data_IF_277493899217
#
_entry.id   IF_277493899217
#
_cell.length_a   1.000
_cell.length_b   1.000
_cell.length_c   1.000
_cell.angle_alpha   90.00
_cell.angle_beta   90.00
_cell.angle_gamma   90.00
#
_symmetry.space_group_name_H-M   'P 1'
#
loop_
_entity.id
_entity.type
_entity.pdbx_description
1 polymer ?
#
# COMPACT_ATOMS: atom_id res chain seq x y z
N UNK A 1 19.14 -9.90 -2.02
CA UNK A 1 20.70 -9.50 -1.68
C UNK A 1 21.46 -10.46 -1.04
N UNK A 2 22.77 -10.08 -1.37
CA UNK A 2 23.64 -11.72 -1.06
C UNK A 2 24.61 -11.27 -0.29
N UNK A 3 24.91 -12.33 0.59
CA UNK A 3 25.61 -11.75 1.78
C UNK A 3 27.01 -11.32 1.34
N UNK A 4 27.22 -10.48 2.26
CA UNK A 4 28.58 -9.53 2.61
C UNK A 4 29.75 -10.60 1.78
N UNK A 5 29.92 -11.42 2.32
CA UNK A 5 30.94 -12.55 1.68
C UNK A 5 30.80 -13.02 0.31
N UNK A 6 29.56 -13.84 -0.09
CA UNK A 6 28.99 -13.84 -0.89
C UNK A 6 29.30 -12.64 -2.56
N UNK A 7 28.84 -11.30 -2.10
CA UNK A 7 29.60 -10.32 -2.36
C UNK A 7 31.14 -9.71 -2.78
N UNK A 8 31.28 -10.09 -2.14
CA UNK A 8 32.90 -9.88 -2.48
C UNK A 8 33.54 -11.16 -3.31
N UNK A 9 33.20 -12.43 -3.09
CA UNK A 9 33.12 -13.47 -4.09
C UNK A 9 32.52 -12.91 -5.48
N UNK A 10 31.70 -12.68 -5.44
CA UNK A 10 30.48 -12.49 -7.05
C UNK A 10 31.91 -11.15 -7.22
N UNK A 11 32.06 -9.68 -6.77
CA UNK A 11 33.17 -9.14 -7.12
C UNK A 11 34.46 -9.11 -7.86
N UNK A 12 34.71 -10.70 -6.96
CA UNK A 12 36.23 -11.06 -7.19
C UNK A 12 35.91 -11.78 -8.94
N UNK A 13 35.18 -12.90 -8.86
CA UNK A 13 34.70 -13.78 -10.02
C UNK A 13 34.28 -12.62 -11.15
N UNK A 14 33.78 -11.50 -11.00
CA UNK A 14 33.72 -10.70 -12.51
C UNK A 14 34.54 -9.89 -12.43
N UNK A 15 35.92 -9.16 -11.92
CA UNK A 15 36.62 -8.91 -12.05
C UNK A 15 38.21 -9.71 -12.72
N UNK A 16 37.84 -10.99 -12.02
CA UNK A 16 38.73 -12.36 -13.05
C UNK A 16 38.21 -13.05 -14.25
N UNK A 17 36.68 -12.74 -14.79
CA UNK A 17 35.97 -12.97 -15.67
C UNK A 17 36.34 -11.99 -16.39
N UNK A 18 37.34 -11.62 -17.49
CA UNK A 18 37.48 -11.32 -18.55
C UNK A 18 36.39 -10.89 -19.81
N UNK A 19 35.31 -11.42 -19.44
CA UNK A 19 34.33 -11.61 -20.19
C UNK A 19 33.25 -10.48 -20.95
N UNK A 20 32.64 -10.86 -21.67
CA UNK A 20 31.58 -9.21 -22.14
C UNK A 20 30.45 -8.77 -20.83
N UNK A 21 30.66 -7.53 -20.82
CA UNK A 21 29.75 -7.68 -19.27
C UNK A 21 28.45 -8.32 -18.81
N UNK A 22 27.81 -8.28 -19.99
CA UNK A 22 26.30 -8.94 -20.65
C UNK A 22 26.66 -10.40 -19.87
N UNK A 23 27.48 -11.15 -20.10
CA UNK A 23 27.96 -12.35 -19.79
C UNK A 23 27.92 -13.02 -18.14
N UNK A 24 28.46 -11.67 -17.87
CA UNK A 24 28.60 -11.93 -15.79
C UNK A 24 27.16 -11.45 -15.43
N UNK A 25 26.44 -10.45 -16.11
CA UNK A 25 24.81 -10.05 -15.56
C UNK A 25 24.06 -11.05 -15.69
N UNK A 26 24.54 -11.92 -16.78
CA UNK A 26 23.41 -13.32 -16.83
C UNK A 26 23.76 -14.48 -15.80
N UNK A 27 24.93 -14.96 -16.35
CA UNK A 27 25.43 -15.26 -14.59
C UNK A 27 25.14 -15.27 -13.52
N UNK A 28 25.22 -14.15 -13.22
CA UNK A 28 24.93 -13.66 -11.91
C UNK A 28 23.53 -13.67 -11.65
N UNK A 29 22.14 -13.11 -12.56
CA UNK A 29 21.21 -13.24 -12.64
C UNK A 29 20.53 -15.07 -12.65
N UNK A 30 21.61 -15.72 -13.40
CA UNK A 30 21.17 -17.22 -13.36
C UNK A 30 21.19 -17.72 -11.43
N UNK A 31 22.20 -17.54 -11.23
CA UNK A 31 22.80 -17.43 -9.08
C UNK A 31 21.53 -17.27 -8.53
N UNK A 32 21.04 -15.63 -8.98
CA UNK A 32 20.10 -15.40 -8.11
C UNK A 32 18.66 -16.19 -8.51
N UNK A 33 18.45 -16.54 -9.72
CA UNK A 33 17.03 -16.84 -9.96
C UNK A 33 17.27 -18.88 -9.50
N UNK A 34 18.18 -19.78 -10.06
CA UNK A 34 18.66 -20.50 -8.88
C UNK A 34 18.02 -20.92 -7.13
N UNK A 35 18.83 -19.64 -6.75
CA UNK A 35 18.66 -19.49 -5.05
C UNK A 35 17.37 -19.36 -4.86
N UNK A 36 16.60 -18.88 -5.65
CA UNK A 36 15.40 -17.93 -5.41
C UNK A 36 14.18 -19.40 -5.61
N UNK A 37 14.31 -19.99 -6.53
CA UNK A 37 13.78 -21.24 -6.76
C UNK A 37 14.27 -22.15 -5.89
N UNK A 38 15.46 -22.05 -5.29
CA UNK A 38 15.36 -22.81 -3.98
C UNK A 38 14.71 -22.70 -2.62
N UNK A 39 14.93 -21.40 -2.84
CA UNK A 39 13.50 -21.02 -1.23
C UNK A 39 12.56 -21.81 -1.44
N UNK A 40 11.48 -21.53 -2.90
CA UNK A 40 10.16 -21.93 -3.06
C UNK A 40 9.91 -22.83 -3.08
N UNK A 41 11.02 -23.78 -2.63
CA UNK A 41 11.01 -25.68 -2.54
C UNK A 41 10.32 -25.51 -0.68
N UNK A 42 10.90 -24.38 0.11
CA UNK A 42 10.40 -24.56 1.38
C UNK A 42 8.56 -23.91 1.66
N UNK A 43 7.81 -24.40 2.79
CA UNK A 43 6.65 -23.74 2.65
C UNK A 43 6.48 -21.96 3.16
N UNK A 44 7.62 -21.49 3.75
CA UNK A 44 7.72 -20.24 4.15
C UNK A 44 7.84 -19.42 3.19
N UNK A 45 7.78 -19.29 2.14
CA UNK A 45 7.21 -18.40 0.58
C UNK A 45 5.97 -18.36 0.62
N UNK A 46 5.30 -19.34 0.27
CA UNK A 46 3.76 -20.11 0.26
C UNK A 46 3.01 -19.13 1.57
N UNK A 47 3.24 -19.33 2.84
CA UNK A 47 2.96 -19.19 3.76
C UNK A 47 2.43 -17.55 3.67
N UNK A 48 3.76 -16.77 3.17
CA UNK A 48 3.92 -15.33 2.92
C UNK A 48 3.11 -15.29 1.83
N UNK A 49 2.82 -15.69 0.18
CA UNK A 49 1.68 -15.34 0.04
C UNK A 49 0.51 -15.40 0.47
N UNK A 50 0.35 -16.59 1.13
CA UNK A 50 -1.38 -16.58 1.15
C UNK A 50 -1.60 -15.39 2.13
N UNK A 51 -0.56 -14.71 2.75
CA UNK A 51 -1.02 -13.46 3.52
C UNK A 51 -0.79 -12.20 2.24
N UNK A 52 0.10 -12.16 1.64
CA UNK A 52 0.60 -11.04 0.88
C UNK A 52 -0.45 -10.72 -0.23
N UNK A 53 -0.83 -11.93 -0.58
CA UNK A 53 -1.83 -11.92 -1.52
C UNK A 53 -3.41 -11.02 -1.52
N UNK A 54 -3.82 -11.76 -0.46
CA UNK A 54 -5.27 -11.37 0.09
C UNK A 54 -4.87 -9.62 0.42
N UNK A 55 -4.19 -9.67 1.06
CA UNK A 55 -3.32 -8.03 1.56
C UNK A 55 -3.24 -6.99 0.26
N UNK A 56 -2.69 -7.57 -0.59
CA UNK A 56 -2.31 -6.82 -1.85
C UNK A 56 -3.81 -6.46 -2.80
N UNK A 57 -4.65 -7.74 -3.00
CA UNK A 57 -6.25 -7.18 -3.56
C UNK A 57 -6.90 -6.38 -2.56
N UNK A 58 -6.64 -6.70 -1.14
CA UNK A 58 -7.78 -5.89 -0.40
C UNK A 58 -7.12 -4.20 -0.49
N UNK A 59 -6.06 -3.92 -0.27
CA UNK A 59 -5.02 -2.60 -0.18
C UNK A 59 -5.69 -2.01 -1.68
N UNK A 60 -5.48 -2.80 -2.57
CA UNK A 60 -6.30 -2.03 -4.01
C UNK A 60 -7.90 -1.69 -3.94
N UNK A 61 -8.65 -2.98 -3.84
CA UNK A 61 -9.83 -2.51 -3.41
C UNK A 61 -9.98 -1.29 -2.31
N UNK A 62 -9.42 -1.34 -1.30
CA UNK A 62 -10.16 -0.07 -0.20
C UNK A 62 -9.15 1.47 -1.19
N UNK A 63 -7.65 1.08 -1.64
CA UNK A 63 -7.51 2.27 -2.78
C UNK A 63 -8.24 2.94 -3.54
N UNK A 64 -8.62 2.07 -4.64
CA UNK A 64 -9.40 2.48 -5.59
C UNK A 64 -10.71 2.92 -5.05
N UNK A 65 -11.36 2.57 -3.90
CA UNK A 65 -13.11 2.91 -3.83
C UNK A 65 -12.61 4.56 -2.94
N UNK A 66 -11.80 4.82 -1.66
CA UNK A 66 -11.13 6.11 -1.49
C UNK A 66 -11.00 6.81 -2.64
N UNK A 67 -10.42 6.29 -3.78
CA UNK A 67 -10.10 7.01 -4.82
C UNK A 67 -11.47 7.41 -5.49
N UNK A 68 -12.06 6.75 -6.37
CA UNK A 68 -13.62 7.26 -6.86
C UNK A 68 -14.04 7.75 -5.50
N UNK A 69 -14.57 7.30 -4.47
CA UNK A 69 -15.28 8.25 -3.69
C UNK A 69 -14.58 9.89 -3.28
N UNK A 70 -13.21 9.77 -3.41
CA UNK A 70 -12.74 11.57 -3.57
C UNK A 70 -12.47 12.13 -4.83
N UNK A 71 -13.20 10.93 -5.79
CA UNK A 71 -13.31 11.74 -7.17
C UNK A 71 -14.18 12.30 -7.37
N UNK A 72 -15.38 12.78 -6.63
CA UNK A 72 -16.46 13.61 -6.75
C UNK A 72 -16.05 14.76 -5.58
N UNK A 73 -15.65 14.71 -5.21
CA UNK A 73 -14.85 15.81 -4.07
C UNK A 73 -14.45 17.03 -4.93
N UNK A 74 -13.29 16.04 -5.70
CA UNK A 74 -12.15 16.56 -6.17
C UNK A 74 -12.74 17.00 -7.15
N UNK A 75 -13.41 16.63 -8.03
CA UNK A 75 -14.40 16.87 -9.23
C UNK A 75 -15.00 18.50 -8.86
N UNK A 76 -15.74 18.25 -8.06
CA UNK A 76 -16.34 19.51 -7.45
C UNK A 76 -15.62 20.78 -7.02
N UNK A 77 -14.31 20.68 -6.75
CA UNK A 77 -13.54 21.15 -5.54
C UNK A 77 -12.64 22.07 -6.68
N UNK A 78 -12.29 21.40 -8.40
CA UNK A 78 -11.08 21.92 -8.94
C UNK A 78 -12.03 22.04 -10.73
N UNK A 79 -12.86 21.30 -10.76
CA UNK A 79 -13.52 21.79 -12.17
C UNK A 79 -14.79 22.35 -12.03
N UNK A 80 -15.66 22.54 -10.81
CA UNK A 80 -16.46 23.46 -11.03
C UNK A 80 -16.10 25.03 -10.13
N UNK A 81 -14.72 25.07 -10.03
CA UNK A 81 -14.66 26.42 -9.42
C UNK A 81 -14.83 27.53 -10.83
N UNK A 82 -15.74 28.59 -10.51
CA UNK A 82 -16.14 29.87 -11.53
C UNK A 82 -16.40 30.17 -10.27
N UNK A 83 -16.57 32.31 -10.83
CA UNK A 83 -16.05 33.24 -10.30
C UNK A 83 -18.21 33.62 -9.11
N UNK A 84 -18.84 32.54 -9.45
CA UNK A 84 -20.29 32.20 -8.84
C UNK A 84 -19.88 31.31 -7.32
N UNK A 85 -19.46 30.35 -8.03
CA UNK A 85 -19.13 29.26 -6.69
C UNK A 85 -18.52 29.94 -5.67
N UNK A 86 -17.24 30.52 -6.17
CA UNK A 86 -16.05 30.93 -5.58
C UNK A 86 -16.86 32.34 -4.19
N UNK A 87 -17.77 33.11 -4.64
CA UNK A 87 -18.66 33.92 -4.03
C UNK A 87 -19.70 33.32 -2.72
N UNK A 88 -20.54 31.64 -3.17
CA UNK A 88 -21.02 31.05 -2.33
C UNK A 88 -20.08 30.73 -1.09
N UNK A 89 -21.00 31.25 0.09
CA UNK A 89 -20.07 30.30 1.41
C UNK A 89 -20.84 28.90 1.60
N UNK A 90 -21.60 28.78 1.37
CA UNK A 90 -21.90 26.96 1.00
C UNK A 90 -20.90 26.00 0.68
N UNK A 91 -20.63 27.20 -1.05
CA UNK A 91 -19.44 25.82 -1.37
C UNK A 91 -18.16 25.64 -0.21
N UNK A 92 -17.82 27.21 0.42
CA UNK A 92 -16.39 27.19 1.38
C UNK A 92 -16.72 26.05 2.28
N UNK A 93 -18.03 26.21 3.16
CA UNK A 93 -18.01 24.96 3.86
C UNK A 93 -18.06 23.82 3.61
N UNK A 94 -18.67 23.67 2.06
CA UNK A 94 -18.54 22.45 1.84
C UNK A 94 -17.42 21.61 1.75
N UNK A 95 -16.43 22.67 0.87
CA UNK A 95 -15.14 22.53 0.75
C UNK A 95 -14.29 22.20 2.09
N UNK A 96 -14.45 22.57 2.98
CA UNK A 96 -13.75 22.86 4.43
C UNK A 96 -14.21 21.73 5.23
N UNK A 97 -15.32 20.99 5.13
CA UNK A 97 -15.74 20.16 5.44
C UNK A 97 -15.08 18.59 4.92
N UNK A 98 -15.23 19.14 3.84
CA UNK A 98 -14.55 17.33 2.93
C UNK A 98 -13.42 17.29 2.39
N UNK A 99 -12.37 18.54 2.38
CA UNK A 99 -11.17 18.42 2.32
C UNK A 99 -9.81 18.01 3.40
N UNK A 100 -10.56 17.90 4.51
CA UNK A 100 -9.78 16.93 5.50
C UNK A 100 -9.61 15.87 5.52
N UNK A 101 -11.53 15.20 5.27
CA UNK A 101 -12.06 13.95 5.21
C UNK A 101 -10.43 13.33 4.21
N UNK A 102 -10.66 13.69 2.71
CA UNK A 102 -9.80 13.75 1.69
C UNK A 102 -8.53 13.33 2.25
N UNK A 103 -7.97 13.97 2.45
CA UNK A 103 -6.62 14.03 3.05
C UNK A 103 -6.27 12.96 3.77
N UNK A 104 -7.07 12.62 5.32
CA UNK A 104 -6.70 11.82 5.86
C UNK A 104 -7.36 10.30 5.88
N UNK A 105 -7.78 10.51 4.96
CA UNK A 105 -8.29 9.16 4.12
C UNK A 105 -6.80 8.37 2.94
N UNK A 106 -6.64 9.40 2.46
CA UNK A 106 -4.96 9.04 1.33
C UNK A 106 -4.13 8.71 2.47
N UNK A 107 -4.11 9.54 3.64
CA UNK A 107 -2.80 9.50 4.95
C UNK A 107 -2.80 8.54 5.51
N UNK A 108 -4.48 7.39 5.65
CA UNK A 108 -4.71 6.30 6.32
C UNK A 108 -4.14 5.26 5.02
N UNK A 109 -4.30 5.27 3.82
CA UNK A 109 -3.88 4.46 2.78
C UNK A 109 -2.75 4.20 2.73
N UNK A 110 -1.86 5.41 2.68
CA UNK A 110 0.09 5.80 2.25
C UNK A 110 0.15 4.78 4.05
N UNK A 111 -0.25 4.80 5.00
CA UNK A 111 0.21 4.32 6.38
C UNK A 111 -0.23 3.04 6.58
N UNK A 112 -1.37 2.18 6.00
CA UNK A 112 -1.75 0.89 5.89
C UNK A 112 -0.99 0.13 4.78
N UNK A 113 -0.32 0.80 3.40
CA UNK A 113 0.48 0.32 2.40
C UNK A 113 1.57 0.11 3.30
N UNK A 114 2.62 1.27 3.48
CA UNK A 114 3.69 1.06 4.22
C UNK A 114 3.62 0.33 5.34
N UNK A 115 2.28 0.02 6.41
CA UNK A 115 2.57 -1.21 7.56
C UNK A 115 2.24 -2.70 6.84
N UNK A 116 1.63 -2.57 5.56
CA UNK A 116 1.54 -4.12 5.26
C UNK A 116 2.54 -4.55 4.60
N UNK A 117 3.66 -3.73 3.59
CA UNK A 117 5.19 -3.29 3.31
C UNK A 117 5.82 -4.25 3.87
N UNK A 118 5.79 -3.57 5.21
CA UNK A 118 6.63 -3.70 6.24
C UNK A 118 6.55 -5.25 6.81
N UNK A 119 5.46 -5.27 7.27
CA UNK A 119 5.10 -6.82 7.47
C UNK A 119 5.23 -8.06 6.45
N UNK A 120 4.98 -7.65 5.03
CA UNK A 120 5.78 -8.51 3.93
C UNK A 120 7.10 -8.85 4.39
N UNK A 121 7.72 -7.68 4.17
CA UNK A 121 9.82 -7.78 4.19
C UNK A 121 10.17 -8.17 5.44
N UNK A 122 9.45 -7.97 6.90
CA UNK A 122 9.83 -9.17 7.88
C UNK A 122 9.62 -10.10 7.51
N UNK A 123 8.40 -10.81 6.68
CA UNK A 123 7.83 -12.10 7.08
C UNK A 123 9.16 -12.50 5.71
N UNK A 124 9.43 -12.37 4.73
CA UNK A 124 10.24 -12.31 3.27
C UNK A 124 11.14 -12.21 3.44
N UNK A 125 12.28 -11.69 4.66
CA UNK A 125 13.60 -11.59 4.61
C UNK A 125 14.65 -12.30 3.58
N UNK A 126 14.46 -13.57 3.11
CA UNK A 126 15.36 -14.17 2.45
C UNK A 126 14.70 -14.17 0.97
N UNK A 127 13.35 -14.52 0.71
CA UNK A 127 12.64 -13.71 -0.60
C UNK A 127 12.09 -12.87 -0.96
N UNK A 128 12.52 -11.75 -0.23
CA UNK A 128 11.24 -10.67 -0.39
C UNK A 128 11.59 -9.79 -2.20
N UNK A 129 12.23 -10.10 -2.39
CA UNK A 129 12.49 -9.84 -4.65
C UNK A 129 11.32 -10.31 -5.06
N UNK A 130 11.47 -11.65 -4.99
CA UNK A 130 10.20 -12.53 -5.29
C UNK A 130 8.69 -12.20 -4.84
N UNK A 131 9.02 -12.42 -3.71
CA UNK A 131 7.25 -12.04 -2.80
C UNK A 131 6.93 -11.04 -3.41
N UNK A 132 8.20 -9.60 -2.80
CA UNK A 132 7.53 -8.19 -3.54
C UNK A 132 7.12 -8.02 -4.96
N UNK A 133 8.03 -9.09 -5.76
CA UNK A 133 7.72 -8.86 -7.18
C UNK A 133 6.20 -8.98 -7.15
N UNK A 134 5.73 -10.51 -6.79
CA UNK A 134 4.61 -11.23 -6.86
C UNK A 134 3.40 -9.99 -6.87
N UNK A 135 3.54 -9.03 -5.40
CA UNK A 135 3.02 -8.70 -4.80
C UNK A 135 2.57 -7.10 -5.43
N UNK A 136 3.64 -6.78 -5.66
CA UNK A 136 3.77 -5.65 -7.07
C UNK A 136 2.71 -5.76 -8.26
N UNK A 137 2.65 -6.87 -8.75
CA UNK A 137 2.35 -7.96 -9.85
C UNK A 137 0.42 -7.68 -9.91
N UNK A 138 0.21 -8.64 -8.64
CA UNK A 138 -0.86 -8.16 -8.10
C UNK A 138 -1.46 -6.56 -7.80
N UNK A 139 -0.65 -5.71 -7.28
CA UNK A 139 -1.25 -4.71 -6.97
C UNK A 139 -1.65 -4.17 -7.93
N UNK A 140 -0.81 -4.09 -9.88
CA UNK A 140 -0.57 -3.41 -10.64
C UNK A 140 -1.63 -4.12 -11.60
N UNK A 141 -2.10 -5.36 -11.19
CA UNK A 141 -2.91 -5.90 -12.03
C UNK A 141 -4.31 -5.92 -11.25
N UNK A 142 -4.07 -5.79 -9.93
CA UNK A 142 -5.79 -5.07 -9.51
C UNK A 142 -5.90 -3.53 -10.04
N UNK A 143 -5.34 -3.26 -10.69
CA UNK A 143 -5.12 -1.73 -10.49
C UNK A 143 -5.60 -1.85 -12.76
N UNK A 144 -5.62 -2.96 -12.89
CA UNK A 144 -5.59 -2.80 -14.72
C UNK A 144 -7.88 -2.66 -14.31
N UNK A 145 -8.34 -1.59 -15.47
CA UNK A 145 -9.25 -1.70 -15.60
C UNK A 145 -10.05 -2.91 -16.15
N UNK A 146 -11.35 -3.44 -15.34
CA UNK A 146 -11.88 -4.59 -15.94
C UNK A 146 -11.81 -6.29 -14.35
N UNK A 147 -9.99 -5.49 -14.13
CA UNK A 147 -10.04 -7.02 -13.38
C UNK A 147 -10.87 -6.88 -11.80
N UNK A 148 -10.88 -5.60 -11.56
CA UNK A 148 -11.66 -5.86 -10.16
C UNK A 148 -13.19 -5.52 -10.82
N UNK A 149 -13.90 -4.97 -11.69
CA UNK A 149 -14.83 -5.05 -12.49
C UNK A 149 -15.11 -6.90 -12.56
N UNK A 150 -14.79 -7.56 -13.09
CA UNK A 150 -15.13 -8.89 -13.01
C UNK A 150 -15.50 -9.36 -11.32
N UNK A 151 -14.78 -8.87 -10.45
CA UNK A 151 -14.99 -9.35 -8.49
C UNK A 151 -16.43 -8.23 -8.85
N UNK A 152 -16.67 -6.90 -9.23
CA UNK A 152 -18.24 -5.98 -9.15
C UNK A 152 -19.62 -7.12 -9.25
N UNK A 153 -19.22 -7.97 -9.50
CA UNK A 153 -20.68 -9.04 -9.29
C UNK A 153 -21.22 -9.16 -8.01
N UNK A 154 -20.31 -8.74 -7.18
CA UNK A 154 -20.96 -9.19 -5.50
C UNK A 154 -21.42 -7.85 -5.29
N UNK A 155 -22.49 -7.75 -4.67
CA UNK A 155 -23.01 -6.04 -4.27
C UNK A 155 -21.90 -5.60 -3.07
N UNK A 156 -21.11 -6.31 -2.32
CA UNK A 156 -20.17 -6.13 -1.64
C UNK A 156 -19.16 -4.79 -2.29
N UNK A 157 -19.08 -4.24 -3.77
CA UNK A 157 -18.20 -3.46 -3.82
C UNK A 157 -18.59 -2.89 -5.18
N UNK A 158 -19.66 -2.18 -4.32
CA UNK A 158 -20.27 -1.24 -5.71
C UNK A 158 -19.80 -0.01 -5.06
N UNK A 159 -18.87 0.21 -6.36
CA UNK A 159 -18.52 1.47 -5.97
C UNK A 159 -18.76 3.19 -6.80
N UNK A 160 -18.26 4.33 -6.51
CA UNK A 160 -19.31 5.31 -6.74
C UNK A 160 -19.24 5.62 -8.14
N UNK A 161 -18.71 5.08 -9.16
CA UNK A 161 -18.99 5.03 -10.52
C UNK A 161 -20.24 4.57 -10.60
N UNK A 162 -20.59 3.42 -10.06
CA UNK A 162 -21.69 2.44 -10.35
C UNK A 162 -23.42 3.72 -10.07
N UNK A 163 -22.69 4.67 -9.53
CA UNK A 163 -24.13 5.81 -9.12
C UNK A 163 -23.83 6.75 -10.32
N UNK A 164 -25.49 6.53 -11.14
CA UNK A 164 -26.01 6.99 -12.23
C UNK A 164 -25.34 8.57 -12.03
N UNK A 165 -25.76 9.27 -10.58
CA UNK A 165 -25.56 10.59 -10.37
C UNK A 165 -24.31 11.27 -10.80
N UNK A 166 -23.29 10.20 -10.60
CA UNK A 166 -21.53 10.59 -10.46
C UNK A 166 -21.20 10.88 -12.26
N UNK A 167 -22.07 10.03 -12.96
CA UNK A 167 -21.95 9.52 -14.40
C UNK A 167 -20.89 11.04 -15.07
N UNK A 168 -21.27 12.31 -14.61
CA UNK A 168 -20.68 13.44 -15.08
C UNK A 168 -19.21 13.46 -14.55
N UNK A 169 -18.85 12.90 -13.60
CA UNK A 169 -17.79 13.06 -13.07
C UNK A 169 -16.70 11.86 -13.15
N UNK A 170 -17.08 10.63 -13.93
CA UNK A 170 -16.66 9.61 -14.35
C UNK A 170 -16.92 9.52 -15.65
N UNK A 171 -17.17 10.33 -16.53
CA UNK A 171 -17.29 10.81 -18.38
C UNK A 171 -15.45 11.37 -18.40
N UNK A 172 -14.83 11.68 -17.23
CA UNK A 172 -13.53 12.59 -17.49
C UNK A 172 -12.82 11.22 -17.21
N UNK A 173 -12.02 10.72 -18.66
CA UNK A 173 -11.31 10.00 -18.34
C UNK A 173 -9.84 10.02 -16.78
N UNK A 174 -9.93 11.66 -16.53
CA UNK A 174 -8.54 11.64 -15.58
C UNK A 174 -9.92 11.17 -14.11
N UNK A 175 -10.93 11.38 -13.49
CA UNK A 175 -11.09 10.71 -12.55
C UNK A 175 -11.96 9.59 -12.65
N UNK A 176 -11.98 8.75 -13.96
CA UNK A 176 -12.32 7.78 -13.74
C UNK A 176 -10.83 6.60 -14.08
N UNK A 177 -9.91 7.01 -14.09
CA UNK A 177 -8.42 6.33 -14.93
C UNK A 177 -7.37 6.54 -13.90
N UNK A 178 -7.05 8.39 -14.40
CA UNK A 178 -5.58 8.42 -13.97
C UNK A 178 -5.85 8.89 -12.56
N UNK A 179 -6.79 9.48 -11.76
CA UNK A 179 -7.00 9.46 -10.12
C UNK A 179 -6.76 8.26 -9.38
N UNK A 180 -7.45 7.03 -9.83
CA UNK A 180 -7.26 5.88 -8.84
C UNK A 180 -5.52 5.46 -8.80
N UNK A 181 -5.26 5.75 -10.57
CA UNK A 181 -3.88 5.04 -11.22
C UNK A 181 -2.77 5.93 -10.17
N UNK A 182 -2.93 6.98 -9.83
CA UNK A 182 -2.05 8.01 -9.37
C UNK A 182 -1.48 7.63 -7.64
N UNK A 183 -2.84 7.63 -7.17
CA UNK A 183 -3.74 7.29 -5.93
C UNK A 183 -2.94 5.71 -5.49
N UNK A 184 -2.73 4.55 -6.55
CA UNK A 184 -2.16 2.99 -6.29
C UNK A 184 -1.10 3.41 -6.64
N UNK A 185 -0.39 4.20 -7.17
CA UNK A 185 1.49 4.40 -7.48
C UNK A 185 1.69 5.04 -6.23
N UNK A 186 1.13 5.99 -6.09
CA UNK A 186 1.92 7.18 -4.87
C UNK A 186 1.49 6.68 -3.24
N UNK A 187 0.50 6.16 -2.95
CA UNK A 187 -0.14 6.10 -1.94
C UNK A 187 -0.08 4.13 -1.43
N UNK A 188 0.21 3.67 -2.47
CA UNK A 188 -0.02 2.28 -1.95
C UNK A 188 1.37 1.74 -2.84
N UNK A 189 1.52 1.86 -4.03
CA UNK A 189 2.90 0.85 -4.36
C UNK A 189 4.43 1.54 -3.62
N UNK A 190 4.43 2.98 -4.02
CA UNK A 190 5.93 3.42 -3.41
C UNK A 190 6.09 3.14 -1.74
N UNK A 191 5.13 3.41 -0.94
CA UNK A 191 5.05 3.02 0.20
C UNK A 191 5.21 1.51 0.87
N UNK A 192 4.31 0.86 -0.08
CA UNK A 192 4.49 -0.91 0.68
C UNK A 192 5.93 -0.97 0.30
N UNK A 193 6.68 -0.62 -1.16
CA UNK A 193 7.79 -1.14 -1.27
C UNK A 193 9.07 -0.69 -0.66
N UNK A 194 8.74 1.16 0.06
CA UNK A 194 9.84 1.23 0.97
C UNK A 194 9.10 0.58 2.56
N UNK A 195 8.01 0.25 2.58
CA UNK A 195 7.89 -0.59 3.84
C UNK A 195 8.86 -1.91 3.86
N UNK A 196 8.83 -2.47 2.33
CA UNK A 196 9.46 -3.78 2.38
C UNK A 196 11.02 -3.49 2.53
N UNK A 197 11.55 -2.95 2.31
CA UNK A 197 12.63 -2.50 2.21
C UNK A 197 13.43 -2.58 3.19
N UNK A 198 12.16 -1.23 4.39
CA UNK A 198 12.06 -1.21 5.88
C UNK A 198 12.20 -2.50 6.93
N UNK A 199 11.52 -3.00 6.22
CA UNK A 199 11.12 -4.76 7.39
C UNK A 199 12.51 -5.36 7.38
N UNK A 200 13.12 -5.43 5.77
CA UNK A 200 13.96 -6.23 6.06
C UNK A 200 15.55 -6.23 6.47
N UNK A 201 15.71 -4.70 6.38
CA UNK A 201 16.80 -3.70 7.38
C UNK A 201 16.43 -3.85 8.81
N UNK A 202 15.41 -4.42 8.88
CA UNK A 202 14.59 -3.98 10.47
C UNK A 202 15.04 -5.33 11.08
N UNK A 203 16.84 -5.71 11.36
CA UNK A 203 17.22 -6.63 12.01
C UNK A 203 17.39 -6.58 13.63
N UNK A 204 16.97 -5.38 13.94
CA UNK A 204 17.84 -4.69 15.54
C UNK A 204 16.54 -3.89 16.32
N UNK A 205 15.28 -4.17 15.89
CA UNK A 205 14.49 -3.89 16.55
C UNK A 205 14.34 -4.23 18.50
N UNK A 206 14.26 -3.27 18.90
CA UNK A 206 13.84 -3.56 20.62
C UNK A 206 12.26 -4.69 20.61
N UNK A 207 12.62 -5.67 21.93
CA UNK A 207 11.20 -6.26 21.55
C UNK A 207 9.72 -5.96 22.02
N UNK A 208 10.14 -4.60 22.66
CA UNK A 208 8.63 -3.96 22.77
C UNK A 208 8.56 -3.36 21.88
N UNK A 209 9.44 -2.16 20.97
CA UNK A 209 8.75 -2.21 19.84
C UNK A 209 8.49 -2.94 18.53
N UNK A 210 8.76 -4.42 18.30
CA UNK A 210 8.33 -5.40 17.88
C UNK A 210 6.59 -6.03 18.06
N UNK A 211 6.98 -5.74 19.30
CA UNK A 211 5.09 -6.03 19.94
C UNK A 211 4.44 -4.51 19.17
N UNK A 212 4.38 -3.53 19.18
CA UNK A 212 3.85 -2.84 18.50
C UNK A 212 3.49 -2.37 17.28
N UNK A 213 4.76 -2.96 16.69
CA UNK A 213 4.54 -3.32 15.41
C UNK A 213 3.29 -4.13 14.86
N UNK A 214 3.58 -5.39 15.16
CA UNK A 214 2.81 -6.41 14.93
C UNK A 214 1.37 -6.29 15.65
N UNK A 215 1.12 -5.58 16.60
CA UNK A 215 -0.55 -5.20 16.98
C UNK A 215 -0.62 -4.08 16.18
N UNK A 216 0.08 -2.96 15.49
CA UNK A 216 -0.09 -1.96 14.35
C UNK A 216 -0.60 -2.75 12.41
N UNK A 217 0.28 -4.06 12.62
CA UNK A 217 -0.30 -4.82 11.38
C UNK A 217 -1.24 -5.43 11.47
N UNK A 218 -1.51 -5.89 12.89
CA UNK A 218 -3.24 -6.57 13.15
C UNK A 218 -4.22 -6.13 13.24
N UNK A 219 -4.08 -4.55 13.73
CA UNK A 219 -4.97 -3.50 13.35
C UNK A 219 -5.30 -2.91 11.88
N UNK A 220 -4.29 -2.65 10.94
CA UNK A 220 -4.02 -2.32 10.05
C UNK A 220 -4.95 -3.76 9.20
N UNK A 221 -4.79 -4.58 9.04
CA UNK A 221 -5.49 -5.83 8.42
C UNK A 221 -6.83 -6.05 9.02
N UNK A 222 -6.97 -5.60 10.31
CA UNK A 222 -8.28 -5.20 10.89
C UNK A 222 -9.05 -4.06 9.85
N UNK A 223 -8.75 -3.35 10.29
CA UNK A 223 -9.13 -1.99 9.53
C UNK A 223 -9.04 -2.32 7.84
N UNK A 224 -8.45 -2.58 7.12
CA UNK A 224 -8.70 -3.26 5.45
C UNK A 224 -10.16 -4.55 5.41
N UNK A 225 -10.12 -5.29 6.45
CA UNK A 225 -11.11 -5.94 6.62
C UNK A 225 -12.41 -5.10 6.65
N UNK A 226 -12.59 -4.32 7.50
CA UNK A 226 -13.47 -3.80 8.13
C UNK A 226 -14.06 -2.77 7.35
N UNK A 227 -13.24 -2.08 6.26
CA UNK A 227 -13.23 -0.75 4.97
C UNK A 227 -13.87 -2.25 4.12
N UNK A 228 -13.22 -3.33 3.75
CA UNK A 228 -13.47 -3.73 2.37
C UNK A 228 -14.43 -4.60 2.32
N UNK A 229 -15.74 -5.27 3.66
CA UNK A 229 -16.55 -6.26 3.40
C UNK A 229 -17.82 -5.71 3.90
N UNK A 230 -17.46 -5.65 5.51
CA UNK A 230 -18.67 -6.10 6.74
C UNK A 230 -19.59 -4.87 6.27
N UNK A 231 -18.44 -3.30 6.82
CA UNK A 231 -19.16 -2.30 6.61
C UNK A 231 -20.08 -1.76 5.25
N UNK A 232 -19.45 -1.65 4.53
CA UNK A 232 -20.06 -1.42 2.94
C UNK A 232 -21.42 -2.01 3.32
N UNK A 233 -21.24 -3.82 2.98
CA UNK A 233 -22.52 -4.29 3.31
C UNK A 233 -23.98 -3.44 4.21
N UNK A 234 -23.77 -3.74 5.53
CA UNK A 234 -24.72 -2.51 6.38
C UNK A 234 -24.72 -0.87 6.04
N UNK A 235 -23.76 -0.45 5.56
CA UNK A 235 -24.07 1.28 4.94
C UNK A 235 -25.28 0.72 4.10
N UNK A 236 -24.90 0.08 2.80
CA UNK A 236 -26.12 -0.04 2.05
C UNK A 236 -27.23 -0.65 1.92
N UNK A 237 -27.48 -1.87 3.40
CA UNK A 237 -28.66 -1.84 3.28
C UNK A 237 -29.74 -1.58 4.02
N UNK A 238 -28.88 -0.42 5.07
CA UNK A 238 -29.82 0.73 5.69
C UNK A 238 -29.58 2.31 5.35
N UNK A 239 -30.89 2.40 4.69
CA UNK A 239 -31.19 3.50 4.03
C UNK A 239 -30.50 5.10 4.89
N UNK A 240 -30.39 4.56 6.11
CA UNK A 240 -29.68 5.88 7.05
C UNK A 240 -28.46 5.71 6.94
N UNK A 241 -27.13 6.75 6.65
CA UNK A 241 -26.21 6.81 7.47
C UNK A 241 -25.82 6.71 8.68
N UNK A 242 -25.72 5.45 9.24
CA UNK A 242 -25.41 5.11 10.38
C UNK A 242 -24.13 5.90 10.83
N UNK A 243 -23.55 6.68 11.87
CA UNK A 243 -22.56 7.97 12.07
C UNK A 243 -21.64 6.32 12.50
N UNK A 244 -21.06 5.37 11.90
CA UNK A 244 -20.00 5.07 12.00
C UNK A 244 -18.78 5.61 11.85
N UNK A 245 -17.61 4.96 13.04
CA UNK A 245 -16.67 5.65 12.50
C UNK A 245 -15.71 6.13 11.13
N UNK A 246 -16.02 6.91 10.95
CA UNK A 246 -15.28 7.57 9.47
C UNK A 246 -13.88 7.16 9.27
N UNK A 247 -13.19 7.37 8.20
CA UNK A 247 -11.83 6.84 7.80
C UNK A 247 -10.88 7.62 8.78
N UNK A 248 -11.20 9.28 9.23
CA UNK A 248 -10.47 9.30 10.11
C UNK A 248 -9.86 9.45 11.31
N UNK A 249 -11.23 8.28 12.12
CA UNK A 249 -11.30 7.56 13.57
C UNK A 249 -10.16 6.36 13.18
N UNK A 250 -10.14 5.85 12.10
CA UNK A 250 -9.26 5.18 12.02
C UNK A 250 -7.78 5.07 11.68
N UNK A 251 -7.57 6.52 11.38
CA UNK A 251 -6.12 6.88 11.07
C UNK A 251 -5.08 6.82 11.95
N UNK A 252 -5.37 7.01 13.46
CA UNK A 252 -4.36 6.84 14.85
C UNK A 252 -3.66 5.24 14.61
N UNK A 253 -4.78 4.12 14.62
CA UNK A 253 -4.51 2.93 14.18
C UNK A 253 -3.49 2.73 12.55
N UNK A 254 -3.82 3.64 12.09
CA UNK A 254 -2.47 3.18 10.51
C UNK A 254 -1.21 4.06 10.78
N UNK A 255 -1.56 4.81 11.39
CA UNK A 255 0.12 5.49 11.92
C UNK A 255 0.84 4.96 12.74
N UNK A 256 0.48 4.04 13.61
CA UNK A 256 0.99 3.67 14.49
C UNK A 256 2.33 2.49 14.60
N UNK A 257 2.46 2.08 13.44
CA UNK A 257 3.34 1.18 12.33
C UNK A 257 4.52 1.98 11.96
N UNK A 258 3.81 2.97 11.55
CA UNK A 258 5.11 4.01 10.53
C UNK A 258 5.43 5.06 11.76
N UNK A 259 4.73 5.61 12.94
CA UNK A 259 5.60 6.33 13.90
C UNK A 259 6.64 5.60 14.78
N UNK A 260 6.26 4.49 14.80
CA UNK A 260 6.87 3.21 16.17
C UNK A 260 8.27 2.98 15.18
N UNK A 261 8.08 2.94 13.83
CA UNK A 261 9.52 2.60 13.22
C UNK A 261 10.11 4.37 13.00
N UNK A 262 9.55 5.15 12.99
CA UNK A 262 10.65 6.68 13.10
C UNK A 262 10.78 6.39 14.35
N UNK A 263 10.09 5.93 15.43
CA UNK A 263 11.18 6.18 16.88
C UNK A 263 12.12 5.22 17.08
N UNK A 264 11.81 4.35 16.23
CA UNK A 264 13.09 3.61 16.54
C UNK A 264 13.98 3.58 15.61
N UNK A 265 14.12 4.50 14.51
CA UNK A 265 15.69 4.78 14.49
C UNK A 265 16.00 5.74 15.03
N UNK A 266 15.81 6.98 15.46
CA UNK A 266 15.90 8.04 16.55
C UNK A 266 16.78 6.87 17.86
N UNK A 267 16.16 6.11 18.16
CA UNK A 267 16.76 5.27 19.61
C UNK A 267 18.17 4.64 19.13
N UNK A 268 18.07 4.54 18.03
CA UNK A 268 19.26 3.43 17.22
C UNK A 268 20.30 4.62 16.40
N UNK A 269 19.88 5.55 16.22
CA UNK A 269 20.85 6.56 16.17
C UNK A 269 21.60 7.19 17.29
N UNK A 270 20.69 7.55 18.70
CA UNK A 270 21.16 8.15 19.90
C UNK A 270 22.57 6.69 20.25
N UNK A 271 22.25 5.40 19.94
CA UNK A 271 23.11 5.12 20.67
C UNK A 271 24.50 4.79 20.01
N UNK A 272 24.17 5.17 19.01
CA UNK A 272 26.04 4.40 17.82
C UNK A 272 26.64 6.23 18.14
N UNK A 273 25.88 7.56 19.14
CA UNK A 273 26.76 8.56 19.51
C UNK A 273 27.46 8.15 20.29
N UNK A 274 26.61 7.84 21.17
CA UNK A 274 26.91 7.27 22.72
C UNK A 274 28.26 6.79 23.07
N UNK A 275 28.97 5.79 21.82
CA UNK A 275 29.79 4.92 21.88
C UNK A 275 30.95 5.05 21.08
N UNK A 276 30.96 6.63 20.81
CA UNK A 276 32.26 7.05 19.96
C UNK A 276 32.50 8.42 21.47
#
# INVERSE_FOLDING_TARGET
MLEAAEREAVCGDLNEAAGTSLEGLREVLGLVARRQAQLWLGWRPWLCLAIVLPLGILLSVVSHRISSGNAVTLWLTANNVDAYLLRNEGFWSGVRDSVPGVFLAWLAIGCWSWTCGFAAGVLSRRAVLSTGAIFCVVLLACAVPGVLSAMDYKPAFIRADLYHVNDAVFRLAFYRWMLPLFVQIALVLIPVLRGMCDGTRSSFIPRALKIVMWLSVSLTVFSLVTQGMFWWMVRVWMMYPLRYPLLPSLLPFAMLGPMAYLLSLTTQQRKKVSTR
#
